data_IF_943256442141
#
_entry.id   IF_943256442141
#
_cell.length_a   1.000
_cell.length_b   1.000
_cell.length_c   1.000
_cell.angle_alpha   90.00
_cell.angle_beta   90.00
_cell.angle_gamma   90.00
#
_symmetry.space_group_name_H-M   'P 1'
#
loop_
_entity.id
_entity.type
_entity.pdbx_description
1 polymer ?
#
# COMPACT_ATOMS: atom_id res chain seq x y z
N UNK A 1 4.59 30.95 -2.85
CA UNK A 1 4.85 29.65 -2.88
C UNK A 1 4.39 28.85 -1.41
N UNK A 2 3.45 27.89 -2.30
CA UNK A 2 2.49 26.94 -1.55
C UNK A 2 3.12 25.73 -1.24
N UNK A 3 3.77 25.27 -0.48
CA UNK A 3 4.26 24.49 0.19
C UNK A 3 2.97 23.68 0.19
N UNK A 4 2.68 22.75 -0.90
CA UNK A 4 1.74 22.05 -0.87
C UNK A 4 2.26 20.82 -0.32
N UNK A 5 1.42 20.57 1.34
CA UNK A 5 1.83 19.41 2.41
C UNK A 5 1.78 17.99 1.48
N UNK A 6 2.74 17.54 0.73
CA UNK A 6 3.12 16.27 0.97
C UNK A 6 1.77 15.38 1.39
N UNK A 7 0.71 15.05 0.90
CA UNK A 7 -0.06 14.30 1.19
C UNK A 7 -0.39 12.92 1.77
N UNK A 8 0.98 13.18 2.69
CA UNK A 8 1.08 11.71 3.70
C UNK A 8 -0.24 10.94 3.88
N UNK A 9 -1.51 11.92 4.18
CA UNK A 9 -2.62 11.02 4.72
C UNK A 9 -3.31 10.63 3.68
N UNK A 10 -2.92 10.91 2.14
CA UNK A 10 -3.39 10.01 1.15
C UNK A 10 -3.01 8.84 0.50
N UNK A 11 -1.27 9.04 0.65
CA UNK A 11 -0.89 7.82 1.09
C UNK A 11 -1.14 6.51 1.65
N UNK A 12 -1.29 7.23 2.65
CA UNK A 12 -1.47 6.04 4.05
C UNK A 12 -3.28 5.28 3.81
N UNK A 13 -4.07 6.08 3.19
CA UNK A 13 -5.28 5.76 3.25
C UNK A 13 -5.34 4.84 1.97
N UNK A 14 -4.53 4.76 0.91
CA UNK A 14 -3.74 3.98 -0.30
C UNK A 14 -3.62 3.02 0.77
N UNK A 15 -2.34 2.67 1.12
CA UNK A 15 -2.06 1.68 1.81
C UNK A 15 -3.00 0.57 2.71
N UNK A 16 -3.59 1.19 3.39
CA UNK A 16 -4.71 0.52 4.08
C UNK A 16 -5.43 -0.19 3.06
N UNK A 17 -5.84 0.35 2.38
CA UNK A 17 -6.41 -0.25 0.84
C UNK A 17 -5.79 -1.11 0.39
N UNK A 18 -4.70 -1.16 -0.02
CA UNK A 18 -3.64 -2.22 -0.30
C UNK A 18 -3.55 -3.33 0.61
N UNK A 19 -3.42 -2.88 1.66
CA UNK A 19 -3.55 -3.97 2.93
C UNK A 19 -4.70 -4.89 2.91
N UNK A 20 -5.67 -4.09 2.82
CA UNK A 20 -7.00 -4.75 3.12
C UNK A 20 -7.34 -5.38 2.04
N UNK A 21 -6.79 -5.87 0.15
CA UNK A 21 -7.44 -6.24 -0.90
C UNK A 21 -5.95 -7.56 -0.23
N UNK A 22 -4.85 -7.33 0.00
CA UNK A 22 -3.80 -8.59 0.50
C UNK A 22 -4.47 -9.45 0.99
N UNK A 23 -4.73 -8.80 2.22
CA UNK A 23 -5.74 -9.77 3.24
C UNK A 23 -6.82 -10.77 2.48
N UNK A 24 -7.52 -9.74 1.52
CA UNK A 24 -8.74 -10.57 0.78
C UNK A 24 -8.06 -11.64 -0.11
N UNK A 25 -6.91 -11.49 -0.31
CA UNK A 25 -6.88 -12.18 -1.57
C UNK A 25 -5.41 -13.54 -0.88
N UNK A 26 -5.17 -13.40 0.31
CA UNK A 26 -4.62 -14.09 1.44
C UNK A 26 -5.63 -15.22 1.51
N UNK A 27 -6.70 -14.99 1.73
CA UNK A 27 -7.65 -15.54 2.41
C UNK A 27 -8.56 -17.20 1.04
N UNK A 28 -8.44 -15.83 -0.12
CA UNK A 28 -9.33 -16.17 -1.10
C UNK A 28 -8.11 -17.27 -2.34
N UNK A 29 -6.76 -16.99 -2.58
CA UNK A 29 -5.85 -17.17 -3.28
C UNK A 29 -4.91 -17.02 -2.85
N UNK A 30 -4.44 -19.00 -1.84
CA UNK A 30 -3.49 -18.85 -1.61
C UNK A 30 -2.08 -18.46 -2.52
N UNK A 31 -2.39 -19.11 -3.85
CA UNK A 31 -1.09 -18.89 -4.54
C UNK A 31 -0.59 -17.34 -5.18
N UNK A 32 -1.36 -16.67 -5.30
CA UNK A 32 -1.19 -15.39 -5.59
C UNK A 32 -0.49 -14.69 -4.49
N UNK A 33 -0.60 -15.24 -2.92
CA UNK A 33 0.24 -14.37 -2.12
C UNK A 33 1.64 -14.07 -2.17
N UNK A 34 2.32 -15.36 -3.17
CA UNK A 34 3.95 -14.33 -2.75
C UNK A 34 3.82 -13.01 -4.62
N UNK A 35 3.15 -12.56 -5.45
CA UNK A 35 3.08 -11.78 -6.09
C UNK A 35 2.61 -10.87 -5.47
N UNK A 36 1.67 -10.50 -4.68
CA UNK A 36 1.11 -9.82 -4.03
C UNK A 36 1.96 -8.88 -2.50
N UNK A 37 2.83 -10.04 -2.00
CA UNK A 37 3.95 -9.05 -0.94
C UNK A 37 4.03 -8.31 -2.14
N UNK A 38 5.07 -7.90 -2.55
CA UNK A 38 6.03 -6.85 -3.32
C UNK A 38 5.18 -6.00 -3.50
N UNK A 39 3.70 -5.56 -4.14
CA UNK A 39 2.68 -4.64 -4.08
C UNK A 39 2.48 -3.96 -2.64
N UNK A 40 2.30 -5.03 -1.82
CA UNK A 40 1.80 -4.22 -0.42
C UNK A 40 3.64 -3.53 0.19
N UNK A 41 4.25 -3.58 -0.02
CA UNK A 41 5.69 -3.56 0.24
C UNK A 41 5.45 -2.17 -0.36
N UNK A 42 5.65 -2.16 -1.82
CA UNK A 42 5.98 -1.20 -2.22
C UNK A 42 4.55 0.40 -2.32
N UNK A 43 3.65 0.07 -1.64
CA UNK A 43 2.47 1.01 -1.63
C UNK A 43 2.63 1.46 -0.05
N UNK A 44 3.42 0.54 0.86
CA UNK A 44 4.26 0.71 2.45
C UNK A 44 5.32 2.07 2.35
N UNK A 45 6.25 1.29 1.54
CA UNK A 45 7.42 2.62 1.37
C UNK A 45 6.62 4.02 0.89
N UNK A 46 5.92 3.57 -0.55
CA UNK A 46 4.85 5.20 -0.62
C UNK A 46 4.29 5.55 0.58
N UNK A 47 3.96 5.16 1.19
CA UNK A 47 3.10 5.74 2.50
C UNK A 47 4.18 5.88 3.36
N UNK A 48 4.79 5.53 3.36
CA UNK A 48 6.21 5.83 4.43
C UNK A 48 6.81 7.57 3.76
N UNK A 49 6.67 7.65 2.82
CA UNK A 49 6.95 9.00 2.24
C UNK A 49 8.66 8.83 1.95
N UNK A 50 9.10 7.38 1.78
CA UNK A 50 10.29 6.79 1.55
C UNK A 50 10.83 7.12 0.00
N UNK A 51 9.71 7.14 -1.08
CA UNK A 51 10.39 7.64 -2.26
C UNK A 51 9.57 8.69 -2.71
#
# INVERSE_FOLDING_TARGET
>A
MEETKKSTGLYWLLFFLSTAIFVYLCMYHGDLLSAAIPFVCFFLVKALDII
#
